data_IF_011634760094
#
_entry.id   IF_011634760094
#
_cell.length_a   1.000
_cell.length_b   1.000
_cell.length_c   1.000
_cell.angle_alpha   90.00
_cell.angle_beta   90.00
_cell.angle_gamma   90.00
#
_symmetry.space_group_name_H-M   'P 1'
#
loop_
_entity.id
_entity.type
_entity.pdbx_description
1 polymer ?
#
# COMPACT_ATOMS: atom_id res chain seq x y z
N UNK A 1 -55.43 5.47 -1.09
CA UNK A 1 -53.69 5.41 -1.58
C UNK A 1 -54.49 4.21 -2.71
N UNK A 2 -54.72 2.51 -1.94
CA UNK A 2 -55.02 1.19 -2.90
C UNK A 2 -55.57 1.82 -3.98
N UNK A 3 -57.22 2.37 -3.82
CA UNK A 3 -57.82 2.27 -4.98
C UNK A 3 -57.66 3.52 -5.92
N UNK A 4 -56.67 4.42 -5.36
CA UNK A 4 -56.29 5.39 -6.95
C UNK A 4 -54.92 4.65 -7.31
N UNK A 5 -53.99 3.91 -6.48
CA UNK A 5 -53.05 2.76 -7.56
C UNK A 5 -53.57 2.11 -8.53
N UNK A 6 -54.58 1.44 -8.42
CA UNK A 6 -55.29 0.64 -9.76
C UNK A 6 -56.14 1.30 -10.78
N UNK A 7 -56.60 2.20 -10.34
CA UNK A 7 -57.16 3.12 -11.39
C UNK A 7 -56.32 4.09 -12.17
N UNK A 8 -54.85 3.85 -11.92
CA UNK A 8 -53.43 4.75 -12.67
C UNK A 8 -52.51 3.65 -12.89
N UNK A 9 -53.36 2.78 -13.03
CA UNK A 9 -52.36 1.16 -13.88
C UNK A 9 -50.94 1.20 -14.69
N UNK A 10 -51.15 2.46 -15.78
CA UNK A 10 -50.04 2.46 -16.95
C UNK A 10 -49.35 3.84 -16.23
N UNK A 11 -49.40 4.37 -14.99
CA UNK A 11 -48.44 5.33 -14.24
C UNK A 11 -47.58 4.45 -13.66
N UNK A 12 -47.98 3.38 -13.19
CA UNK A 12 -47.78 2.05 -11.88
C UNK A 12 -46.72 1.23 -12.72
N UNK A 13 -46.77 1.40 -14.11
CA UNK A 13 -46.21 -0.02 -15.19
C UNK A 13 -45.01 1.11 -15.22
N UNK A 14 -44.84 2.33 -15.55
CA UNK A 14 -44.25 3.71 -16.33
C UNK A 14 -43.29 4.15 -14.77
N UNK A 15 -43.15 3.88 -13.52
CA UNK A 15 -42.85 3.70 -12.69
C UNK A 15 -42.06 2.69 -12.64
N UNK A 16 -42.68 1.08 -12.70
CA UNK A 16 -41.58 0.27 -12.51
C UNK A 16 -40.75 0.07 -13.70
N UNK A 17 -41.25 0.17 -14.88
CA UNK A 17 -39.73 0.46 -16.27
C UNK A 17 -39.07 1.09 -16.00
N UNK A 18 -39.21 2.57 -15.29
CA UNK A 18 -38.30 3.66 -14.91
C UNK A 18 -37.16 2.84 -13.63
N UNK A 19 -37.99 2.49 -12.80
CA UNK A 19 -37.08 1.85 -11.24
C UNK A 19 -35.83 0.57 -12.14
N UNK A 20 -36.47 -0.40 -12.85
CA UNK A 20 -35.85 -1.41 -13.84
C UNK A 20 -34.77 -1.03 -14.89
N UNK A 21 -34.71 0.26 -15.34
CA UNK A 21 -33.82 0.45 -15.71
C UNK A 21 -32.95 1.49 -15.23
N UNK A 22 -33.19 2.56 -14.45
CA UNK A 22 -32.58 3.09 -13.37
C UNK A 22 -31.94 2.27 -12.57
N UNK A 23 -32.45 0.97 -11.60
CA UNK A 23 -31.34 0.08 -10.95
C UNK A 23 -30.64 -0.53 -12.04
N UNK A 24 -30.58 -1.01 -13.20
CA UNK A 24 -29.84 -1.60 -13.95
C UNK A 24 -28.52 -0.98 -14.29
N UNK A 25 -28.66 0.98 -14.41
CA UNK A 25 -27.93 1.50 -14.58
C UNK A 25 -26.86 1.73 -12.98
N UNK A 26 -27.76 2.04 -12.24
CA UNK A 26 -27.03 2.13 -10.61
C UNK A 26 -26.11 0.22 -10.33
N UNK A 27 -26.68 -0.77 -10.87
CA UNK A 27 -25.92 -2.16 -10.84
C UNK A 27 -25.07 -2.19 -11.61
N UNK A 28 -24.75 -1.19 -12.99
CA UNK A 28 -23.15 -1.45 -13.74
C UNK A 28 -22.41 -0.44 -12.65
N UNK A 29 -23.13 0.81 -12.46
CA UNK A 29 -22.21 2.00 -11.96
C UNK A 29 -21.66 2.16 -10.69
N UNK A 30 -22.31 0.94 -9.78
CA UNK A 30 -21.42 0.88 -8.46
C UNK A 30 -20.32 0.58 -8.68
N UNK A 31 -18.89 0.86 -8.01
CA UNK A 31 -18.22 -0.03 -7.83
C UNK A 31 -18.19 -1.30 -7.03
N UNK A 32 -17.21 -2.36 -7.10
CA UNK A 32 -17.75 -4.16 -6.55
C UNK A 32 -16.16 -3.74 -5.81
N UNK A 33 -16.34 -3.82 -4.11
CA UNK A 33 -15.53 -3.80 -3.86
C UNK A 33 -15.44 -5.12 -2.96
N UNK A 34 -14.32 -5.50 -2.09
CA UNK A 34 -13.68 -6.47 -1.12
C UNK A 34 -14.61 -6.36 0.01
N UNK A 35 -14.04 -5.16 0.51
CA UNK A 35 -14.03 -4.77 1.88
C UNK A 35 -15.17 -3.37 2.05
N UNK A 36 -15.65 -3.36 2.83
CA UNK A 36 -15.99 -1.45 3.26
C UNK A 36 -15.16 -0.81 3.39
N UNK A 37 -15.70 0.22 2.64
CA UNK A 37 -14.85 1.63 3.10
C UNK A 37 -15.73 2.23 4.02
N UNK A 38 -15.03 2.21 5.23
CA UNK A 38 -15.31 2.51 6.32
C UNK A 38 -13.85 2.23 7.24
N UNK A 39 -13.97 4.02 7.28
CA UNK A 39 -12.54 4.56 7.93
C UNK A 39 -12.42 3.80 9.87
N UNK A 40 -11.12 3.21 9.83
CA UNK A 40 -10.93 2.71 11.42
C UNK A 40 -10.58 3.74 11.69
N UNK A 41 -10.74 4.15 12.94
CA UNK A 41 -9.84 5.08 13.43
C UNK A 41 -8.64 4.95 14.02
N UNK A 42 -7.61 4.33 13.59
CA UNK A 42 -6.56 3.29 13.90
C UNK A 42 -5.25 4.03 13.26
N UNK A 43 -4.40 4.14 13.90
CA UNK A 43 -2.78 4.67 13.39
C UNK A 43 -1.95 4.20 13.79
N UNK A 44 -0.98 3.73 13.25
CA UNK A 44 0.03 3.24 12.98
C UNK A 44 1.56 3.98 13.10
N UNK A 45 2.09 4.14 14.83
CA UNK A 45 3.24 4.58 14.56
C UNK A 45 4.51 3.99 14.49
N UNK A 46 5.24 3.67 13.50
CA UNK A 46 6.83 3.43 13.66
C UNK A 46 8.09 4.21 13.85
N UNK A 47 8.78 3.82 14.54
CA UNK A 47 10.14 4.41 14.82
C UNK A 47 11.37 3.45 15.01
N UNK A 48 12.54 3.40 14.36
CA UNK A 48 13.29 2.66 14.07
C UNK A 48 15.00 3.79 14.61
N UNK A 49 15.29 2.54 15.12
CA UNK A 49 16.64 2.87 15.24
C UNK A 49 17.84 1.67 15.31
N UNK A 50 18.69 1.39 14.32
CA UNK A 50 19.17 0.69 13.94
C UNK A 50 20.74 0.19 14.77
N UNK A 51 20.18 -1.59 15.80
CA UNK A 51 20.76 -2.10 16.61
C UNK A 51 20.61 -1.68 18.08
N UNK A 52 19.38 -1.05 18.60
CA UNK A 52 18.92 -1.26 19.97
C UNK A 52 18.24 -2.70 20.28
N UNK A 53 18.83 -3.06 21.51
CA UNK A 53 18.20 -4.27 21.79
C UNK A 53 16.49 -4.11 22.23
N UNK A 54 15.40 -4.93 22.16
CA UNK A 54 14.29 -4.93 22.50
C UNK A 54 14.25 -4.47 23.73
N UNK A 55 14.23 -4.35 24.55
CA UNK A 55 14.48 -4.27 26.28
C UNK A 55 15.03 -2.54 26.11
N UNK A 56 15.86 -1.82 25.43
CA UNK A 56 16.13 -0.89 25.56
C UNK A 56 15.49 -0.03 24.61
N UNK A 57 14.67 -0.38 23.29
CA UNK A 57 13.61 0.30 22.50
C UNK A 57 12.59 0.11 23.65
N UNK A 58 12.04 -0.46 24.35
CA UNK A 58 10.66 -0.15 25.13
C UNK A 58 11.12 1.24 26.30
N UNK A 59 12.43 1.08 26.77
CA UNK A 59 12.77 2.33 27.31
C UNK A 59 13.19 3.86 26.46
N UNK A 60 13.46 3.50 25.87
CA UNK A 60 14.06 4.79 25.08
C UNK A 60 13.12 5.52 23.69
N UNK A 61 12.42 4.48 23.15
CA UNK A 61 11.55 4.64 21.89
C UNK A 61 9.79 4.16 22.45
N UNK A 62 9.75 3.34 23.19
CA UNK A 62 7.94 3.27 23.37
C UNK A 62 7.55 4.04 24.56
N UNK A 63 8.54 4.33 25.88
CA UNK A 63 7.85 4.52 26.80
C UNK A 63 7.59 6.12 26.34
N UNK A 64 8.72 7.48 26.05
CA UNK A 64 8.48 8.45 25.60
C UNK A 64 7.25 8.72 24.30
N UNK A 65 6.83 8.26 23.47
CA UNK A 65 5.86 7.70 22.29
C UNK A 65 4.46 7.48 23.46
N UNK A 66 4.56 6.66 24.06
CA UNK A 66 2.89 6.11 25.09
C UNK A 66 2.58 7.19 25.91
N UNK A 67 3.76 7.71 26.20
CA UNK A 67 3.29 9.02 27.87
C UNK A 67 2.75 9.85 27.05
N UNK A 68 3.23 10.44 25.71
CA UNK A 68 2.61 11.74 24.88
C UNK A 68 1.59 11.19 24.21
N UNK A 69 1.10 10.14 23.79
CA UNK A 69 0.22 9.57 22.92
C UNK A 69 -1.07 8.86 24.32
N UNK A 70 -0.93 8.79 25.51
CA UNK A 70 -2.09 8.25 26.14
C UNK A 70 -2.80 9.58 26.42
N UNK A 71 -2.27 11.18 26.35
CA UNK A 71 -2.81 11.86 26.74
C UNK A 71 -3.58 12.50 25.36
N UNK A 72 -3.70 11.57 24.47
CA UNK A 72 -4.74 11.76 23.53
C UNK A 72 -6.57 11.74 23.96
N UNK A 73 -7.37 12.56 23.45
CA UNK A 73 -8.82 12.33 23.27
C UNK A 73 -9.00 11.24 22.74
N UNK A 74 -10.57 10.36 23.47
CA UNK A 74 -11.04 9.53 22.21
C UNK A 74 -10.17 8.16 22.26
N UNK A 75 -9.38 8.26 22.72
CA UNK A 75 -7.91 6.93 22.81
C UNK A 75 -8.98 5.76 23.48
N UNK A 76 -9.06 4.53 23.01
CA UNK A 76 -10.06 3.22 23.08
C UNK A 76 -8.74 2.17 23.65
N UNK A 77 -7.70 2.19 22.63
CA UNK A 77 -6.65 1.24 22.72
C UNK A 77 -5.20 1.70 22.31
N UNK A 78 -4.35 1.62 23.39
CA UNK A 78 -2.65 1.70 22.83
C UNK A 78 -1.90 0.43 23.29
N UNK A 79 -2.15 0.02 21.97
CA UNK A 79 -0.80 -1.32 21.68
C UNK A 79 0.64 -1.09 21.36
N UNK A 80 1.55 -1.15 21.96
CA UNK A 80 2.92 -1.14 21.91
C UNK A 80 3.70 -2.60 21.72
N UNK A 81 4.67 -2.77 20.85
CA UNK A 81 5.68 -3.93 20.19
C UNK A 81 6.78 -2.87 20.00
N UNK A 82 7.86 -3.36 21.12
CA UNK A 82 9.64 -3.70 20.79
C UNK A 82 9.86 -4.60 20.42
N UNK A 83 10.77 -4.20 19.65
CA UNK A 83 11.64 -5.28 18.52
C UNK A 83 13.58 -5.29 18.51
N UNK A 84 13.80 -6.25 17.80
CA UNK A 84 15.26 -5.39 17.54
C UNK A 84 15.45 -4.17 16.44
N UNK A 85 15.98 -3.37 16.04
CA UNK A 85 16.46 -2.20 15.32
C UNK A 85 14.89 -1.02 15.48
N UNK A 86 13.65 -1.80 16.26
CA UNK A 86 12.53 -0.12 16.52
C UNK A 86 11.42 -0.94 17.42
N UNK A 87 10.79 0.23 17.15
CA UNK A 87 9.45 -0.02 17.84
C UNK A 87 8.08 0.68 17.09
N UNK A 88 7.29 0.04 17.32
CA UNK A 88 5.93 -0.01 16.45
C UNK A 88 4.61 -0.16 17.60
N UNK A 89 3.82 1.50 17.16
CA UNK A 89 3.03 1.46 18.06
C UNK A 89 1.40 1.76 17.65
N UNK A 90 0.42 0.92 17.96
CA UNK A 90 -1.19 1.13 17.38
C UNK A 90 -1.77 2.12 18.31
N UNK A 91 -2.19 3.06 17.64
CA UNK A 91 -3.22 3.94 18.58
C UNK A 91 -4.73 3.95 17.96
N UNK A 92 -5.58 2.92 18.53
CA UNK A 92 -7.26 2.71 18.59
C UNK A 92 -7.79 4.17 19.16
N UNK A 93 -9.00 4.40 18.53
CA UNK A 93 -10.06 5.88 18.58
C UNK A 93 -11.18 4.96 18.83
N UNK A 94 -12.30 5.40 19.97
CA UNK A 94 -13.21 5.10 20.13
C UNK A 94 -14.31 5.15 18.49
N UNK A 95 -15.43 4.39 18.17
CA UNK A 95 -15.93 4.15 17.05
C UNK A 95 -16.91 5.31 16.80
N UNK A 96 -16.63 6.10 15.66
CA UNK A 96 -16.87 7.01 15.10
C UNK A 96 -16.32 8.66 15.82
N UNK A 97 -14.91 8.62 16.37
CA UNK A 97 -13.99 9.50 16.20
C UNK A 97 -13.77 9.96 14.82
N UNK A 98 -13.28 11.00 14.64
CA UNK A 98 -12.94 11.52 13.08
C UNK A 98 -11.27 11.21 12.86
N UNK A 99 -11.66 10.27 12.02
CA UNK A 99 -9.66 10.23 11.56
C UNK A 99 -8.69 11.20 11.15
N UNK A 100 -9.52 11.89 10.33
CA UNK A 100 -8.39 13.13 9.84
C UNK A 100 -7.99 13.92 10.97
N UNK A 101 -8.61 14.12 12.16
CA UNK A 101 -8.60 14.83 13.44
C UNK A 101 -7.17 13.95 14.51
N UNK A 102 -8.05 13.00 14.40
CA UNK A 102 -7.04 11.73 14.90
C UNK A 102 -5.65 11.68 14.05
N UNK A 103 -5.68 11.81 13.32
CA UNK A 103 -4.33 11.68 12.51
C UNK A 103 -3.59 12.85 12.78
N UNK A 104 -4.22 14.07 12.63
CA UNK A 104 -3.47 15.13 13.36
C UNK A 104 -3.15 15.39 14.43
N UNK A 105 -3.79 14.58 15.44
CA UNK A 105 -3.68 14.64 16.86
C UNK A 105 -2.33 13.70 17.33
N UNK A 106 -2.60 12.70 16.55
CA UNK A 106 -0.94 11.71 16.85
C UNK A 106 0.06 12.17 16.26
N UNK A 107 -0.32 12.72 14.79
CA UNK A 107 1.25 13.59 14.97
C UNK A 107 2.04 14.74 15.77
N UNK A 108 0.71 15.30 16.17
CA UNK A 108 1.31 16.59 16.83
C UNK A 108 1.61 15.65 18.11
N UNK A 109 1.69 14.77 18.58
CA UNK A 109 1.96 14.07 19.93
C UNK A 109 3.02 13.32 19.41
N UNK A 110 3.50 12.22 18.45
CA UNK A 110 4.95 12.08 18.37
C UNK A 110 5.22 13.32 17.62
N UNK A 111 5.28 14.38 17.26
CA UNK A 111 6.17 15.17 17.04
C UNK A 111 6.75 16.00 18.88
N UNK A 112 5.42 16.21 19.78
CA UNK A 112 6.02 16.17 20.91
C UNK A 112 7.05 15.78 21.61
N UNK A 113 7.00 14.17 21.58
CA UNK A 113 7.97 13.28 21.95
C UNK A 113 9.27 12.67 21.55
N UNK A 114 9.12 13.65 19.88
CA UNK A 114 10.09 13.57 19.44
C UNK A 114 12.04 14.02 20.90
N UNK A 115 11.19 15.16 21.01
CA UNK A 115 12.47 15.53 21.74
C UNK A 115 12.67 14.79 22.85
N UNK A 116 12.59 14.12 23.58
CA UNK A 116 13.23 12.69 23.81
C UNK A 116 13.34 11.53 23.47
N UNK A 117 13.25 11.40 22.33
CA UNK A 117 13.70 10.20 21.18
C UNK A 117 15.50 10.09 21.06
N UNK A 118 16.15 9.61 21.32
CA UNK A 118 17.66 9.88 21.06
C UNK A 118 18.15 10.13 19.13
N UNK A 119 18.68 11.28 19.55
CA UNK A 119 18.72 11.70 18.53
C UNK A 119 19.50 11.21 17.19
N UNK A 120 19.82 9.40 17.75
CA UNK A 120 20.02 8.73 16.39
C UNK A 120 19.49 7.66 15.59
N UNK A 121 17.64 7.85 16.37
CA UNK A 121 16.71 7.58 15.82
C UNK A 121 16.14 7.76 14.52
N UNK A 122 15.37 6.82 14.22
CA UNK A 122 15.00 7.61 12.06
C UNK A 122 13.68 8.73 13.43
N UNK A 123 13.29 9.50 12.14
CA UNK A 123 12.09 10.31 12.08
C UNK A 123 11.00 9.36 12.11
N UNK A 124 10.00 9.29 13.88
CA UNK A 124 9.07 8.41 13.52
C UNK A 124 7.76 8.83 12.52
N UNK A 125 7.27 7.67 11.81
CA UNK A 125 6.34 7.78 11.00
C UNK A 125 4.61 7.38 11.31
N UNK A 126 4.16 8.26 10.73
CA UNK A 126 2.51 7.94 11.25
C UNK A 126 2.09 6.99 10.23
N UNK A 127 0.94 6.32 10.25
CA UNK A 127 0.17 5.46 9.18
C UNK A 127 -1.19 5.84 9.53
N UNK A 128 -1.85 6.55 8.47
CA UNK A 128 -3.22 5.20 9.14
C UNK A 128 -3.49 4.25 8.13
N UNK A 129 -4.82 3.51 9.15
CA UNK A 129 -4.73 1.90 9.03
C UNK A 129 -6.15 1.82 8.02
N UNK A 130 -5.94 2.02 6.64
CA UNK A 130 -7.02 1.55 5.76
C UNK A 130 -7.12 0.90 4.92
N UNK A 131 -8.54 0.43 5.54
CA UNK A 131 -9.11 -1.12 5.03
C UNK A 131 -9.01 -1.39 3.06
N UNK A 132 -9.32 -0.22 2.71
CA UNK A 132 -9.23 -0.27 0.82
C UNK A 132 -7.65 -0.43 0.37
N UNK A 133 -6.47 0.20 1.43
CA UNK A 133 -5.58 -0.19 0.98
C UNK A 133 -4.57 -1.57 1.29
N UNK A 134 -5.31 -2.71 1.88
CA UNK A 134 -4.76 -4.01 1.72
C UNK A 134 -4.41 -4.11 0.41
N UNK A 135 -3.39 -4.93 -0.19
CA UNK A 135 -3.20 -5.43 -1.54
C UNK A 135 -4.23 -5.94 -2.01
N UNK A 136 -4.99 -5.91 -2.79
CA UNK A 136 -6.05 -6.89 -3.93
C UNK A 136 -5.30 -7.98 -4.58
N UNK A 137 -4.24 -7.57 -5.59
CA UNK A 137 -3.50 -9.03 -5.86
C UNK A 137 -2.12 -8.87 -5.58
N UNK A 138 -1.34 -9.50 -5.17
CA UNK A 138 0.06 -10.18 -5.35
C UNK A 138 0.28 -10.71 -6.81
N UNK A 139 1.64 -9.93 -7.30
CA UNK A 139 2.30 -10.37 -8.39
C UNK A 139 3.47 -11.25 -8.06
N UNK A 140 4.27 -12.07 -8.20
CA UNK A 140 5.21 -12.94 -7.73
C UNK A 140 6.20 -12.86 -9.01
N UNK A 141 6.90 -12.22 -9.01
CA UNK A 141 7.99 -12.63 -9.91
C UNK A 141 9.15 -13.45 -9.17
N UNK A 142 9.37 -14.45 -10.42
CA UNK A 142 10.27 -15.54 -10.12
C UNK A 142 11.30 -15.78 -11.45
N UNK A 143 12.28 -15.98 -11.15
CA UNK A 143 13.78 -16.33 -12.00
C UNK A 143 15.00 -16.55 -11.65
N UNK A 144 15.72 -17.31 -12.64
CA UNK A 144 17.18 -17.84 -12.56
C UNK A 144 18.01 -16.80 -13.05
N UNK A 145 17.93 -15.55 -12.38
CA UNK A 145 18.65 -14.24 -12.63
C UNK A 145 19.36 -13.67 -11.72
N UNK A 146 20.08 -12.33 -11.49
CA UNK A 146 20.59 -12.06 -10.69
C UNK A 146 19.69 -11.38 -10.24
N UNK A 147 19.51 -10.94 -8.02
CA UNK A 147 18.43 -10.28 -7.55
C UNK A 147 18.67 -9.11 -8.02
N UNK A 148 19.75 -8.31 -8.54
CA UNK A 148 19.82 -6.98 -9.03
C UNK A 148 18.80 -6.76 -10.47
N UNK A 149 19.16 -7.73 -11.16
CA UNK A 149 18.06 -7.79 -12.52
C UNK A 149 16.62 -8.07 -12.04
N UNK A 150 16.15 -8.79 -11.40
CA UNK A 150 15.07 -8.98 -10.69
C UNK A 150 14.74 -7.98 -10.36
N UNK A 151 15.31 -6.75 -9.56
CA UNK A 151 14.90 -5.39 -8.71
C UNK A 151 14.50 -4.44 -10.21
N UNK A 152 15.51 -4.99 -10.53
CA UNK A 152 14.98 -3.53 -12.12
C UNK A 152 14.06 -4.29 -12.81
N UNK A 153 13.57 -5.12 -12.93
CA UNK A 153 12.31 -5.95 -13.53
C UNK A 153 11.16 -5.44 -12.84
N UNK A 154 10.98 -5.46 -11.12
CA UNK A 154 9.94 -5.23 -10.60
C UNK A 154 10.33 -3.72 -9.92
N UNK A 155 11.18 -3.08 -9.96
CA UNK A 155 11.27 -1.36 -10.27
C UNK A 155 10.20 -1.05 -11.60
N UNK A 156 10.34 -1.37 -12.84
CA UNK A 156 10.28 -1.15 -14.00
C UNK A 156 8.57 -1.70 -13.94
N UNK A 157 8.03 -2.72 -13.48
CA UNK A 157 7.25 -3.17 -13.47
C UNK A 157 5.97 -2.25 -12.51
N UNK A 158 6.33 -1.76 -11.56
CA UNK A 158 6.06 -0.81 -10.11
C UNK A 158 5.74 0.21 -10.99
N UNK A 159 6.44 0.91 -11.72
CA UNK A 159 6.11 2.42 -12.14
C UNK A 159 5.21 1.91 -13.37
N UNK A 160 4.99 1.26 -13.75
CA UNK A 160 4.18 1.11 -14.70
C UNK A 160 2.83 0.65 -14.30
N UNK A 161 2.87 0.03 -13.11
CA UNK A 161 1.54 -0.49 -12.74
C UNK A 161 0.54 0.75 -11.79
N UNK A 162 2.00 1.65 -11.45
CA UNK A 162 1.16 2.64 -10.58
C UNK A 162 0.22 4.13 -11.71
N UNK A 163 1.31 3.86 -13.00
CA UNK A 163 0.24 4.43 -14.09
C UNK A 163 -1.13 3.79 -14.43
N UNK A 164 -1.40 2.32 -14.19
CA UNK A 164 -2.43 2.24 -14.39
C UNK A 164 -3.73 2.63 -13.37
N UNK A 165 -4.86 2.87 -14.09
CA UNK A 165 -6.04 3.81 -13.46
C UNK A 165 -6.74 3.02 -12.59
N UNK A 166 -7.09 3.69 -11.48
CA UNK A 166 -7.47 2.82 -10.10
C UNK A 166 -5.90 1.90 -9.27
N UNK A 167 -5.16 2.11 -9.55
CA UNK A 167 -3.71 1.39 -8.57
C UNK A 167 -3.68 3.14 -7.70
N UNK A 168 -3.18 2.26 -6.50
CA UNK A 168 -2.84 3.62 -5.32
C UNK A 168 -1.30 3.62 -5.40
N UNK A 169 -0.67 2.65 -5.09
CA UNK A 169 1.13 1.79 -4.77
C UNK A 169 1.11 0.74 -5.23
N UNK A 170 2.18 0.19 -5.39
CA UNK A 170 2.83 -1.04 -5.81
C UNK A 170 3.94 -1.48 -4.59
N UNK A 171 3.82 -1.25 -3.61
CA UNK A 171 4.97 -1.91 -2.37
C UNK A 171 5.16 -3.32 -3.25
N UNK A 172 6.77 -2.65 -3.14
CA UNK A 172 7.70 -4.33 -3.19
C UNK A 172 8.43 -5.15 -2.34
N UNK A 173 7.88 -6.45 -1.80
CA UNK A 173 8.79 -6.97 -0.53
C UNK A 173 9.47 -8.17 -1.24
N UNK A 174 10.21 -8.67 -0.57
CA UNK A 174 11.42 -9.53 -1.04
C UNK A 174 12.40 -8.73 -1.81
N UNK A 175 12.96 -7.96 -1.98
CA UNK A 175 14.89 -7.18 -2.49
C UNK A 175 15.00 -6.33 -1.40
N UNK A 176 16.17 -6.62 -1.42
CA UNK A 176 17.17 -6.14 -0.72
C UNK A 176 17.71 -4.38 -0.83
N UNK A 177 17.79 -3.80 -0.15
CA UNK A 177 18.35 -2.42 -0.79
C UNK A 177 19.73 -2.72 -1.13
N UNK A 178 19.87 -2.38 -2.07
CA UNK A 178 21.81 -2.32 -2.49
C UNK A 178 22.37 -0.82 -1.94
N UNK A 179 23.66 -0.63 -1.43
CA UNK A 179 24.79 -0.26 -0.50
C UNK A 179 26.02 -0.43 -0.82
N UNK A 180 26.65 0.83 -0.71
CA UNK A 180 27.85 0.38 -0.78
C UNK A 180 28.59 0.22 0.62
N UNK A 181 28.84 -0.89 0.58
CA UNK A 181 30.00 -1.43 2.05
C UNK A 181 31.28 -1.26 1.96
N UNK A 182 32.05 -0.55 2.91
CA UNK A 182 33.44 -0.16 3.25
C UNK A 182 34.10 -1.31 3.92
N UNK A 183 34.61 -1.92 3.77
CA UNK A 183 35.50 -2.74 4.50
C UNK A 183 36.69 -2.56 4.91
N UNK A 184 37.42 -2.35 5.93
CA UNK A 184 38.54 -1.66 6.43
C UNK A 184 39.71 -2.12 6.98
N UNK A 185 41.00 -2.16 6.81
CA UNK A 185 41.75 -3.40 7.38
C UNK A 185 42.52 -3.06 8.19
N UNK A 186 42.42 -3.19 9.23
CA UNK A 186 42.26 -2.78 11.07
C UNK A 186 43.91 -2.49 11.09
N UNK A 187 44.44 -3.22 10.89
CA UNK A 187 46.47 -3.59 10.55
C UNK A 187 46.91 -2.69 9.43
N UNK A 188 46.09 -2.31 8.18
CA UNK A 188 46.92 -1.29 7.77
C UNK A 188 46.55 0.37 8.18
N UNK A 189 45.55 0.64 8.83
CA UNK A 189 44.70 1.19 9.63
C UNK A 189 45.68 2.03 11.01
N UNK A 190 46.17 0.88 11.32
CA UNK A 190 47.10 0.93 12.74
C UNK A 190 48.68 1.58 12.15
N UNK A 191 49.00 0.79 11.22
CA UNK A 191 50.12 1.30 10.06
C UNK A 191 50.67 2.43 9.91
N UNK A 192 49.21 3.37 9.60
CA UNK A 192 48.83 4.30 8.93
C UNK A 192 49.03 5.37 9.98
N UNK A 193 48.39 5.61 11.74
CA UNK A 193 48.07 5.82 12.80
C UNK A 193 46.94 6.61 12.44
N UNK A 194 45.67 5.71 11.92
CA UNK A 194 44.42 6.55 11.33
C UNK A 194 43.44 5.38 12.15
N UNK A 195 42.51 6.62 13.40
CA UNK A 195 41.75 6.32 14.01
C UNK A 195 40.62 5.68 13.10
N UNK A 196 39.71 4.73 13.61
CA UNK A 196 38.57 4.34 12.78
C UNK A 196 37.71 5.40 12.58
N UNK A 197 36.93 6.37 13.91
CA UNK A 197 36.50 7.10 13.66
C UNK A 197 37.09 8.21 12.81
N UNK A 198 38.11 8.15 11.82
CA UNK A 198 38.02 9.34 11.29
C UNK A 198 37.65 8.63 9.37
N UNK A 199 37.48 7.78 9.32
CA UNK A 199 36.77 7.48 8.42
C UNK A 199 35.50 7.61 8.07
N UNK A 200 34.80 7.53 9.25
CA UNK A 200 32.93 7.98 9.62
C UNK A 200 33.05 9.67 9.35
N UNK A 201 34.14 10.40 9.70
CA UNK A 201 34.16 11.65 10.10
C UNK A 201 34.50 12.49 8.55
N UNK A 202 35.31 11.68 7.40
CA UNK A 202 35.57 11.89 6.84
C UNK A 202 34.34 11.26 5.20
N UNK A 203 34.02 10.29 5.49
CA UNK A 203 33.10 9.94 4.97
C UNK A 203 31.50 10.84 5.01
N UNK A 204 31.32 10.90 5.96
CA UNK A 204 30.24 12.08 6.25
C UNK A 204 30.23 13.67 6.18
N UNK A 205 31.31 14.15 6.03
CA UNK A 205 31.75 15.27 5.27
C UNK A 205 31.77 15.73 4.19
N UNK A 206 32.23 14.10 3.39
CA UNK A 206 32.44 14.02 1.81
C UNK A 206 31.05 13.79 1.30
N UNK A 207 29.88 12.70 1.92
CA UNK A 207 29.19 12.66 1.32
C UNK A 207 27.55 13.63 1.78
N UNK A 208 28.15 14.92 1.35
CA UNK A 208 26.73 16.10 1.69
C UNK A 208 26.54 16.68 0.80
N UNK A 209 25.39 17.31 0.00
CA UNK A 209 25.21 18.36 -0.39
C UNK A 209 25.21 19.66 0.29
N UNK A 210 26.23 20.49 -0.80
CA UNK A 210 26.32 21.86 -0.05
C UNK A 210 26.16 23.20 -1.04
N UNK A 211 24.88 23.37 -0.70
CA UNK A 211 24.71 24.42 -1.55
C UNK A 211 25.60 25.87 -1.73
N UNK A 212 25.98 26.02 -2.41
CA UNK A 212 27.00 26.93 -2.72
C UNK A 212 26.68 28.43 -3.23
N UNK A 213 25.06 28.77 -3.83
CA UNK A 213 24.89 30.00 -3.65
C UNK A 213 24.55 29.88 -5.71
N UNK A 214 24.32 31.19 -5.70
CA UNK A 214 24.52 31.80 -7.19
C UNK A 214 25.39 33.25 -7.01
N UNK A 215 26.29 32.81 -8.17
CA UNK A 215 26.91 33.96 -8.75
C UNK A 215 26.43 34.66 -9.47
N UNK A 216 26.38 36.68 -8.77
CA UNK A 216 25.76 37.57 -10.13
C UNK A 216 26.31 38.16 -10.58
N UNK A 217 26.16 37.76 -12.28
CA UNK A 217 27.07 38.35 -12.83
C UNK A 217 26.92 39.62 -13.49
N UNK A 218 27.33 40.28 -14.14
CA UNK A 218 26.20 42.00 -15.07
C UNK A 218 25.71 41.30 -16.48
N UNK A 219 25.41 40.05 -16.30
CA UNK A 219 25.00 39.52 -17.49
C UNK A 219 23.88 38.67 -17.04
N UNK A 220 23.59 37.60 -15.75
CA UNK A 220 22.69 36.86 -15.18
C UNK A 220 23.25 36.16 -13.95
N UNK A 221 22.38 35.76 -13.11
CA UNK A 221 22.50 34.83 -11.97
C UNK A 221 22.63 33.24 -12.07
N UNK A 222 23.72 33.08 -11.95
CA UNK A 222 24.52 31.41 -11.89
C UNK A 222 24.62 30.69 -10.87
N UNK A 223 23.45 29.41 -10.70
CA UNK A 223 23.44 28.66 -9.57
C UNK A 223 25.09 28.34 -9.66
N UNK A 224 25.89 27.88 -8.40
CA UNK A 224 27.09 27.07 -8.43
C UNK A 224 26.51 25.97 -7.64
N UNK A 225 26.98 24.47 -8.40
CA UNK A 225 26.73 23.51 -7.66
C UNK A 225 28.06 22.84 -7.52
N UNK A 226 28.40 22.56 -6.28
CA UNK A 226 29.57 21.44 -5.56
C UNK A 226 29.33 20.22 -5.57
N UNK A 227 29.65 19.49 -6.80
CA UNK A 227 29.38 18.04 -6.36
C UNK A 227 30.04 16.95 -5.33
N UNK A 228 29.03 17.27 -4.28
CA UNK A 228 29.75 16.42 -3.00
C UNK A 228 28.71 15.06 -2.23
N UNK A 229 28.96 14.95 -3.22
CA UNK A 229 27.93 13.32 -3.30
C UNK A 229 28.09 11.74 -4.30
N UNK A 230 28.66 10.86 -3.51
CA UNK A 230 29.38 9.85 -4.22
C UNK A 230 28.05 9.21 -5.05
N UNK A 231 28.80 8.90 -6.24
CA UNK A 231 27.99 8.37 -7.63
C UNK A 231 28.99 7.32 -7.74
N UNK A 232 30.03 7.13 -7.40
CA UNK A 232 30.76 5.69 -8.28
C UNK A 232 31.25 5.12 -6.65
N UNK A 233 31.56 3.67 -7.16
CA UNK A 233 32.48 3.30 -5.67
C UNK A 233 33.66 3.47 -6.12
N UNK A 234 34.36 4.31 -7.09
CA UNK A 234 35.77 4.80 -7.33
C UNK A 234 35.56 6.18 -6.32
N UNK A 235 34.91 6.77 -6.69
CA UNK A 235 34.59 8.39 -5.61
C UNK A 235 34.83 7.88 -4.05
N UNK A 236 34.51 6.89 -3.67
CA UNK A 236 34.59 6.39 -2.17
C UNK A 236 35.52 5.80 -2.29
N UNK A 237 36.03 4.92 -2.94
CA UNK A 237 37.78 4.72 -3.04
C UNK A 237 38.78 5.67 -3.19
N UNK A 238 38.39 6.54 -3.94
CA UNK A 238 39.72 7.72 -3.94
C UNK A 238 39.42 9.04 -3.22
N UNK A 239 38.81 8.61 -2.24
CA UNK A 239 38.71 9.41 -0.92
C UNK A 239 39.63 9.29 0.28
N UNK A 240 40.52 10.80 -0.32
CA UNK A 240 41.71 11.01 1.09
C UNK A 240 40.93 10.96 2.61
N UNK A 241 42.05 10.17 3.10
CA UNK A 241 41.35 9.85 4.60
C UNK A 241 42.48 11.07 5.16
N UNK A 242 43.81 10.89 5.02
CA UNK A 242 44.70 12.07 5.71
C UNK A 242 45.84 12.56 4.06
N UNK A 243 46.10 13.89 4.39
CA UNK A 243 46.68 14.55 3.27
C UNK A 243 47.93 15.54 4.40
N UNK A 244 48.80 14.99 4.63
CA UNK A 244 50.09 15.32 5.38
C UNK A 244 51.33 16.34 4.71
N UNK A 245 50.55 16.65 3.58
CA UNK A 245 51.38 17.50 2.25
C UNK A 245 52.54 16.81 1.27
N UNK A 246 52.80 16.01 1.89
CA UNK A 246 54.23 15.03 1.70
C UNK A 246 53.37 13.25 1.14
N UNK A 247 52.52 13.30 1.82
CA UNK A 247 51.52 12.08 1.37
C UNK A 247 50.31 11.93 1.35
N UNK A 248 49.05 11.59 0.80
CA UNK A 248 47.75 11.16 0.75
C UNK A 248 47.55 9.73 0.74
N UNK A 249 46.97 9.64 1.83
CA UNK A 249 46.13 7.77 2.39
C UNK A 249 44.88 8.26 1.84
N UNK A 250 44.33 6.91 0.97
CA UNK A 250 43.06 6.90 0.62
C UNK A 250 42.74 5.84 0.88
N UNK A 251 41.31 6.18 0.75
CA UNK A 251 40.24 4.98 1.66
C UNK A 251 40.74 3.61 0.65
N UNK A 252 41.13 3.61 -0.65
CA UNK A 252 41.87 2.41 -1.43
C UNK A 252 43.15 1.90 -0.91
N UNK A 253 43.91 2.24 -0.10
CA UNK A 253 44.99 2.09 0.72
C UNK A 253 44.57 1.35 1.90
N UNK A 254 43.53 1.42 2.70
CA UNK A 254 43.16 1.18 3.79
C UNK A 254 42.06 -0.13 3.78
N UNK A 255 41.41 0.05 2.66
CA UNK A 255 39.88 -0.92 2.65
C UNK A 255 39.85 -1.07 1.29
N UNK A 256 38.52 -1.87 0.98
CA UNK A 256 37.82 -1.87 -0.13
C UNK A 256 36.27 -1.70 -0.05
N UNK A 257 35.77 -1.53 -1.31
CA UNK A 257 34.44 -0.79 -1.23
C UNK A 257 33.90 -2.09 -1.90
N UNK A 258 32.83 -2.49 -1.30
CA UNK A 258 31.97 -3.32 -2.66
C UNK A 258 30.42 -2.90 -2.43
N UNK A 259 29.89 -2.97 -3.84
CA UNK A 259 28.98 -2.70 -4.18
C UNK A 259 27.85 -3.94 -3.95
N UNK A 260 27.14 -3.95 -2.35
CA UNK A 260 26.36 -5.12 -2.03
C UNK A 260 25.26 -4.55 -2.13
N UNK A 261 24.49 -5.29 -1.13
CA UNK A 261 22.95 -5.19 -0.94
C UNK A 261 22.99 -5.27 1.05
N UNK A 262 21.95 -4.74 1.74
CA UNK A 262 21.70 -4.48 3.09
C UNK A 262 21.83 -6.19 3.31
N UNK A 263 21.97 -6.69 4.71
CA UNK A 263 21.60 -7.39 5.60
C UNK A 263 20.08 -8.16 5.08
N UNK A 264 19.51 -9.66 4.87
CA UNK A 264 18.60 -9.94 4.35
C UNK A 264 17.38 -10.02 6.11
N UNK A 265 16.67 -8.72 5.91
CA UNK A 265 15.66 -8.70 6.82
C UNK A 265 14.25 -9.18 6.85
N UNK A 266 14.27 -9.83 5.37
CA UNK A 266 13.49 -10.81 4.85
C UNK A 266 13.54 -11.67 3.82
N UNK A 267 13.04 -13.01 3.53
CA UNK A 267 13.19 -13.54 2.68
C UNK A 267 11.65 -13.94 1.97
N UNK A 268 11.60 -13.06 0.54
CA UNK A 268 10.55 -14.06 0.12
C UNK A 268 11.05 -15.19 -1.00
N UNK A 269 10.72 -16.36 -0.71
CA UNK A 269 10.35 -17.10 -2.01
C UNK A 269 9.30 -18.03 -1.94
N UNK A 270 9.09 -18.75 -3.12
CA UNK A 270 7.55 -19.76 -3.81
C UNK A 270 8.14 -20.31 -4.25
N UNK A 271 7.75 -21.97 -3.86
CA UNK A 271 8.39 -22.93 -4.23
C UNK A 271 9.55 -23.65 -3.78
N UNK A 272 10.30 -22.66 -3.29
CA UNK A 272 12.01 -23.11 -2.45
C UNK A 272 13.05 -22.00 -3.50
N UNK A 273 12.00 -21.12 -4.49
CA UNK A 273 13.38 -20.07 -5.48
C UNK A 273 13.05 -18.88 -4.97
N UNK A 274 13.54 -17.99 -5.02
CA UNK A 274 13.61 -16.60 -4.72
C UNK A 274 12.91 -15.61 -5.30
N UNK A 275 11.96 -15.09 -4.74
CA UNK A 275 10.64 -13.93 -5.60
C UNK A 275 10.41 -12.52 -4.92
N UNK A 276 10.24 -11.98 -6.09
CA UNK A 276 10.36 -11.03 -5.39
C UNK A 276 8.21 -10.61 -5.70
N UNK A 277 8.03 -9.98 -4.38
CA UNK A 277 6.25 -9.69 -4.51
C UNK A 277 6.39 -8.28 -4.73
N UNK A 278 5.21 -8.23 -5.82
CA UNK A 278 4.44 -6.57 -5.80
C UNK A 278 3.36 -6.73 -5.69
N UNK A 279 2.62 -5.73 -4.37
CA UNK A 279 1.50 -6.14 -3.87
C UNK A 279 0.45 -4.95 -4.57
N UNK A 280 -0.17 -5.27 -5.00
CA UNK A 280 -1.03 -4.16 -5.84
C UNK A 280 -2.34 -3.33 -4.78
N UNK A 281 -2.15 -2.30 -4.19
CA UNK A 281 -3.09 -1.39 -3.76
C UNK A 281 -4.29 -0.61 -4.57
N UNK A 282 -5.50 -0.58 -4.65
CA UNK A 282 -6.19 0.10 -5.71
C UNK A 282 -6.84 1.40 -4.53
N UNK A 283 -7.11 2.21 -5.25
CA UNK A 283 -7.60 3.50 -4.38
C UNK A 283 -8.82 3.08 -4.13
N UNK A 284 -9.20 3.88 -2.91
CA UNK A 284 -10.72 3.89 -2.75
C UNK A 284 -11.72 4.15 -3.65
N UNK A 285 -12.71 3.52 -3.37
CA UNK A 285 -14.22 4.09 -4.40
C UNK A 285 -13.75 3.38 -5.74
N UNK A 286 -13.08 2.95 -6.40
CA UNK A 286 -12.52 2.27 -7.31
C UNK A 286 -12.99 0.50 -7.66
N UNK A 287 -13.51 0.12 -8.62
CA UNK A 287 -13.99 -1.10 -8.96
C UNK A 287 -12.59 -2.12 -8.88
N UNK A 288 -12.53 -2.70 -8.24
CA UNK A 288 -11.53 -3.72 -7.63
C UNK A 288 -11.53 -4.82 -9.03
N UNK A 289 -12.49 -5.17 -9.47
CA UNK A 289 -12.81 -6.15 -10.60
C UNK A 289 -12.13 -6.12 -11.90
N UNK A 290 -12.28 -4.19 -12.51
CA UNK A 290 -11.49 -3.49 -13.42
C UNK A 290 -9.97 -3.38 -13.62
N UNK A 291 -9.68 -2.84 -12.06
CA UNK A 291 -8.99 -2.81 -11.65
C UNK A 291 -8.14 -4.14 -11.75
N UNK A 292 -8.04 -5.02 -11.14
CA UNK A 292 -7.00 -6.17 -11.42
C UNK A 292 -6.93 -6.38 -12.80
N UNK A 293 -8.31 -6.79 -13.71
CA UNK A 293 -8.25 -6.81 -15.08
C UNK A 293 -7.20 -6.06 -15.90
N UNK A 294 -7.26 -4.57 -16.02
CA UNK A 294 -6.46 -3.95 -16.05
C UNK A 294 -4.50 -3.85 -15.62
N UNK A 295 -4.52 -4.40 -14.83
CA UNK A 295 -2.85 -4.67 -14.01
C UNK A 295 -2.92 -5.71 -14.93
N UNK A 296 -3.36 -6.78 -14.75
CA UNK A 296 -3.14 -8.04 -15.34
C UNK A 296 -2.91 -8.43 -16.61
N UNK A 297 -3.82 -7.46 -17.86
CA UNK A 297 -3.46 -7.06 -18.98
C UNK A 297 -2.11 -6.30 -19.15
N UNK A 298 -1.72 -5.56 -18.09
CA UNK A 298 -0.36 -4.82 -18.63
C UNK A 298 1.10 -5.25 -18.17
N UNK A 299 0.52 -6.33 -17.01
CA UNK A 299 1.82 -7.20 -16.66
C UNK A 299 2.05 -8.09 -17.82
N UNK A 300 0.80 -8.94 -18.43
CA UNK A 300 0.74 -9.83 -19.52
C UNK A 300 1.51 -8.70 -21.05
N UNK A 301 1.37 -7.67 -21.12
CA UNK A 301 1.72 -6.62 -22.29
C UNK A 301 3.66 -6.96 -22.10
N UNK A 302 3.99 -6.30 -20.63
CA UNK A 302 5.15 -6.26 -20.25
C UNK A 302 6.42 -7.42 -20.17
N UNK A 303 5.45 -8.90 -19.93
CA UNK A 303 6.18 -9.92 -19.43
C UNK A 303 7.07 -10.63 -20.88
N UNK A 304 6.08 -9.85 -21.81
CA UNK A 304 6.71 -9.81 -23.17
C UNK A 304 8.39 -9.87 -24.02
N UNK A 305 8.60 -8.54 -23.02
CA UNK A 305 10.17 -7.81 -22.84
C UNK A 305 10.98 -8.52 -21.71
N UNK A 306 10.19 -9.61 -21.12
CA UNK A 306 11.45 -10.22 -20.00
C UNK A 306 12.56 -10.88 -20.56
N UNK A 307 13.45 -10.87 -19.86
CA UNK A 307 14.32 -12.40 -20.34
C UNK A 307 14.16 -13.84 -20.46
N UNK A 308 14.70 -14.48 -21.11
CA UNK A 308 14.34 -15.67 -20.62
C UNK A 308 14.71 -16.20 -19.40
N UNK A 309 13.69 -17.21 -18.61
CA UNK A 309 14.05 -17.46 -17.08
C UNK A 309 13.46 -16.68 -16.19
N UNK A 310 12.72 -14.99 -16.29
CA UNK A 310 11.59 -15.06 -16.22
C UNK A 310 10.26 -15.19 -16.15
N UNK A 311 9.48 -15.49 -14.71
CA UNK A 311 7.85 -15.78 -14.81
C UNK A 311 7.34 -14.90 -13.84
N UNK A 312 6.39 -15.34 -13.78
CA UNK A 312 5.16 -14.59 -13.18
C UNK A 312 4.16 -15.63 -12.58
N UNK A 313 3.48 -15.37 -11.46
CA UNK A 313 2.79 -15.85 -10.71
C UNK A 313 1.53 -14.84 -9.55
N UNK A 314 0.31 -15.09 -9.96
CA UNK A 314 -0.69 -14.18 -9.41
C UNK A 314 -0.47 -14.87 -8.09
N UNK A 315 -1.09 -14.45 -6.58
CA UNK A 315 -1.54 -14.81 -5.47
C UNK A 315 -2.37 -14.11 -5.05
N UNK A 316 -3.43 -14.30 -4.02
CA UNK A 316 -4.14 -13.54 -3.28
C UNK A 316 -5.13 -12.59 -4.04
N UNK A 317 -5.58 -13.22 -5.56
CA UNK A 317 -6.55 -12.36 -6.37
C UNK A 317 -7.74 -12.00 -6.07
N UNK A 318 -8.07 -10.97 -5.36
CA UNK A 318 -9.60 -10.74 -4.52
C UNK A 318 -10.97 -10.75 -5.70
N UNK A 319 -10.34 -10.45 -6.63
CA UNK A 319 -11.20 -10.27 -7.81
C UNK A 319 -12.02 -11.21 -7.91
N UNK A 320 -11.45 -12.70 -8.27
CA UNK A 320 -12.03 -13.64 -8.11
C UNK A 320 -12.90 -14.14 -7.25
N UNK A 321 -12.77 -14.20 -5.35
CA UNK A 321 -13.14 -13.76 -4.42
C UNK A 321 -14.75 -12.93 -4.76
N UNK A 322 -14.61 -11.96 -5.22
CA UNK A 322 -15.59 -11.17 -5.40
C UNK A 322 -16.70 -11.37 -7.02
N UNK A 323 -16.05 -12.11 -7.77
CA UNK A 323 -16.84 -12.40 -8.76
C UNK A 323 -17.85 -13.70 -8.78
N UNK A 324 -16.79 -14.50 -7.99
CA UNK A 324 -17.94 -15.83 -7.59
C UNK A 324 -18.92 -14.96 -6.48
N UNK A 325 -18.97 -14.14 -5.74
CA UNK A 325 -19.75 -13.69 -4.80
C UNK A 325 -20.96 -13.17 -5.68
N UNK A 326 -21.01 -12.31 -6.55
CA UNK A 326 -21.79 -11.91 -7.47
C UNK A 326 -22.73 -12.68 -8.15
N UNK A 327 -21.29 -13.99 -8.63
CA UNK A 327 -22.49 -14.46 -9.72
C UNK A 327 -22.67 -15.84 -8.80
N UNK A 328 -23.07 -15.86 -7.52
CA UNK A 328 -23.48 -16.73 -6.52
C UNK A 328 -24.77 -15.55 -6.15
N UNK A 329 -24.75 -14.68 -6.48
CA UNK A 329 -26.24 -13.77 -5.70
C UNK A 329 -26.68 -14.12 -7.18
N UNK A 330 -26.35 -13.78 -8.06
CA UNK A 330 -26.92 -13.51 -9.42
C UNK A 330 -27.63 -15.21 -9.63
N UNK A 331 -27.12 -15.88 -9.26
CA UNK A 331 -27.38 -17.43 -9.40
C UNK A 331 -28.89 -17.79 -8.11
N UNK A 332 -28.67 -17.33 -7.49
CA UNK A 332 -29.53 -17.26 -6.40
C UNK A 332 -30.71 -16.66 -6.20
N UNK A 333 -30.87 -15.07 -6.95
CA UNK A 333 -31.86 -14.16 -7.09
C UNK A 333 -32.20 -15.04 -8.53
N UNK A 334 -31.76 -15.71 -9.02
CA UNK A 334 -32.89 -16.27 -10.66
C UNK A 334 -33.23 -17.65 -10.02
N UNK A 335 -32.58 -18.00 -9.03
CA UNK A 335 -33.09 -19.71 -8.69
C UNK A 335 -35.01 -18.80 -8.02
N UNK A 336 -34.19 -18.47 -7.40
CA UNK A 336 -35.39 -17.63 -6.08
C UNK A 336 -36.98 -16.78 -7.10
N UNK A 337 -36.40 -16.70 -8.36
CA UNK A 337 -37.44 -15.83 -9.08
C UNK A 337 -38.33 -16.93 -9.94
N UNK A 338 -37.37 -18.20 -10.25
CA UNK A 338 -37.86 -19.54 -11.16
C UNK A 338 -39.03 -19.87 -10.32
N UNK A 339 -38.42 -19.87 -8.90
CA UNK A 339 -38.75 -21.02 -7.73
C UNK A 339 -40.72 -20.24 -7.80
N UNK A 340 -40.43 -18.62 -7.02
CA UNK A 340 -41.71 -18.25 -6.94
C UNK A 340 -42.83 -18.31 -7.91
N UNK A 341 -41.91 -17.88 -9.39
CA UNK A 341 -42.80 -17.89 -10.79
C UNK A 341 -43.65 -19.27 -11.04
N UNK A 342 -43.06 -20.56 -10.08
CA UNK A 342 -43.20 -21.63 -10.47
C UNK A 342 -44.33 -21.83 -9.77
N UNK A 343 -44.36 -21.47 -8.34
CA UNK A 343 -45.22 -21.99 -7.17
C UNK A 343 -46.57 -20.49 -7.70
N UNK A 344 -46.19 -20.13 -7.89
CA UNK A 344 -47.73 -18.66 -8.34
C UNK A 344 -48.15 -18.90 -9.49
N UNK A 345 -47.63 -19.52 -10.83
CA UNK A 345 -47.99 -20.39 -12.14
C UNK A 345 -49.13 -21.29 -11.66
N UNK A 346 -48.88 -21.94 -10.65
CA UNK A 346 -49.69 -23.27 -10.19
C UNK A 346 -50.88 -23.04 -9.43
N UNK A 347 -50.63 -22.09 -8.68
CA UNK A 347 -51.77 -21.08 -7.73
C UNK A 347 -52.71 -20.20 -8.37
N UNK A 348 -52.47 -19.53 -9.40
CA UNK A 348 -52.86 -18.70 -9.99
C UNK A 348 -52.67 -18.41 -12.06
N UNK A 349 -51.74 -18.84 -12.48
CA UNK A 349 -51.62 -18.70 -13.83
C UNK A 349 -50.72 -18.00 -14.22
N UNK A 350 -50.51 -18.07 -15.38
CA UNK A 350 -49.03 -17.32 -16.13
C UNK A 350 -49.38 -16.22 -15.73
N UNK A 351 -50.50 -15.43 -16.32
CA UNK A 351 -50.32 -13.44 -15.80
C UNK A 351 -50.51 -13.45 -14.87
N UNK A 352 -50.35 -13.93 -13.28
CA UNK A 352 -50.29 -12.98 -12.47
C UNK A 352 -48.73 -13.69 -12.26
N UNK A 353 -48.54 -14.87 -12.32
CA UNK A 353 -46.93 -15.59 -12.11
C UNK A 353 -45.70 -14.84 -12.31
N UNK A 354 -45.95 -14.12 -14.17
CA UNK A 354 -45.22 -12.95 -14.59
C UNK A 354 -45.05 -11.38 -13.77
N UNK A 355 -46.09 -11.38 -13.04
CA UNK A 355 -45.94 -10.23 -12.72
C UNK A 355 -45.22 -10.14 -10.81
N UNK A 356 -45.59 -11.43 -10.51
CA UNK A 356 -44.61 -11.33 -9.31
C UNK A 356 -43.08 -11.44 -9.50
N UNK A 357 -42.48 -12.17 -11.00
CA UNK A 357 -41.67 -12.23 -11.49
C UNK A 357 -40.66 -11.32 -11.44
N UNK A 358 -41.39 -10.00 -11.85
CA UNK A 358 -40.93 -9.02 -12.46
C UNK A 358 -40.52 -8.33 -10.65
N UNK A 359 -41.79 -8.72 -9.85
CA UNK A 359 -41.26 -7.83 -8.71
C UNK A 359 -40.27 -8.10 -7.96
N UNK A 360 -39.41 -9.70 -7.93
CA UNK A 360 -38.17 -9.93 -7.36
C UNK A 360 -36.96 -9.04 -7.37
N UNK A 361 -36.69 -9.07 -9.23
CA UNK A 361 -35.63 -8.01 -9.53
C UNK A 361 -35.70 -6.90 -9.88
N UNK A 362 -37.02 -6.62 -9.62
CA UNK A 362 -37.66 -4.95 -9.10
C UNK A 362 -37.30 -4.78 -7.65
N UNK A 363 -37.44 -5.60 -6.88
CA UNK A 363 -36.83 -4.58 -5.35
C UNK A 363 -35.51 -4.38 -5.28
N UNK A 364 -35.23 -6.31 -6.12
CA UNK A 364 -32.90 -6.17 -6.30
C UNK A 364 -32.79 -4.75 -6.62
N UNK A 365 -33.33 -4.30 -8.22
CA UNK A 365 -32.74 -3.34 -8.53
C UNK A 365 -32.75 -1.65 -7.84
N UNK A 366 -34.40 -2.02 -7.29
CA UNK A 366 -34.55 -0.65 -6.42
C UNK A 366 -33.25 -0.30 -4.88
N UNK A 367 -33.32 -1.66 -4.57
CA UNK A 367 -32.33 -1.25 -3.77
C UNK A 367 -30.88 -1.43 -4.28
N UNK A 368 -30.01 -1.57 -5.22
CA UNK A 368 -29.13 -1.23 -6.40
C UNK A 368 -29.32 0.82 -6.34
N UNK A 369 -30.43 0.71 -6.94
CA UNK A 369 -30.36 2.21 -7.13
C UNK A 369 -30.71 3.01 -5.80
N UNK A 370 -31.28 2.22 -4.46
CA UNK A 370 -30.82 2.89 -3.19
C UNK A 370 -29.56 3.27 -2.85
N UNK A 371 -29.02 2.44 -3.21
CA UNK A 371 -27.21 1.86 -2.43
C UNK A 371 -26.43 3.13 -3.31
N UNK A 372 -26.66 2.93 -4.74
CA UNK A 372 -25.90 4.50 -5.49
C UNK A 372 -26.14 5.55 -5.24
N UNK A 373 -27.17 6.40 -4.43
CA UNK A 373 -27.56 7.49 -4.29
C UNK A 373 -26.57 7.56 -3.11
N UNK A 374 -27.20 6.36 -1.99
CA UNK A 374 -26.14 6.97 -0.53
C UNK A 374 -25.03 6.42 -0.32
N UNK A 375 -24.65 6.25 -1.70
CA UNK A 375 -22.64 6.06 -2.56
C UNK A 375 -22.64 4.97 -1.85
N UNK A 376 -22.61 3.86 -2.01
CA UNK A 376 -22.34 2.76 -0.89
C UNK A 376 -22.05 1.78 -2.48
N UNK A 377 -20.58 0.72 -2.05
CA UNK A 377 -20.17 0.24 -3.05
C UNK A 377 -20.69 -1.33 -2.96
N UNK A 378 -21.07 -2.04 -3.69
CA UNK A 378 -20.81 -3.06 -3.79
C UNK A 378 -19.88 -4.17 -2.85
N UNK A 379 -19.77 -4.28 -1.56
CA UNK A 379 -19.10 -5.09 -1.06
C UNK A 379 -19.57 -6.86 -0.24
N UNK A 380 -18.47 -7.27 0.18
CA UNK A 380 -18.94 -8.64 0.75
C UNK A 380 -20.20 -8.65 1.90
N UNK A 381 -19.79 -7.59 2.90
CA UNK A 381 -21.39 -7.50 3.63
C UNK A 381 -22.95 -7.39 2.86
N UNK A 382 -22.55 -6.68 1.63
CA UNK A 382 -24.06 -5.97 1.27
C UNK A 382 -24.33 -7.29 0.23
N UNK A 383 -23.50 -8.15 -0.18
CA UNK A 383 -23.79 -9.01 -1.08
C UNK A 383 -24.42 -10.25 -0.44
N UNK A 384 -23.63 -10.74 0.53
CA UNK A 384 -24.24 -11.78 2.23
C UNK A 384 -25.75 -10.97 2.62
N UNK A 385 -25.86 -9.69 2.78
CA UNK A 385 -27.09 -9.12 2.95
C UNK A 385 -28.49 -9.78 2.06
N UNK A 386 -28.19 -9.07 0.69
CA UNK A 386 -28.56 -9.45 -0.68
C UNK A 386 -29.45 -10.63 -0.51
N UNK A 387 -28.36 -12.11 -0.57
CA UNK A 387 -28.47 -13.15 -0.43
C UNK A 387 -29.53 -14.03 0.36
N UNK A 388 -29.54 -13.16 1.88
CA UNK A 388 -30.54 -13.63 3.00
C UNK A 388 -31.68 -12.93 2.70
N UNK A 389 -31.86 -11.48 2.77
CA UNK A 389 -33.08 -11.27 1.54
C UNK A 389 -33.69 -11.62 0.77
N UNK A 390 -33.17 -11.75 -0.39
CA UNK A 390 -33.89 -12.42 -1.50
C UNK A 390 -34.57 -14.05 -1.42
#
# INVERSE_FOLDING_TARGET
MLRTIILQSRVLITVLILVLVAGLMAYRDIPKESNPDIPIPTMYVSVTLEGIAPEDAVNLLVKPLETELKSLDGLDELTSTAYEGGANIVVAFDAGFDPDQALTDVRAKVDDARADLPTEADEPRVFEVNMAEFPILDIILKGDISERALKVIAEDLRDRLEGVSGVLEVPIAGIREEMLLVEVDMAKLESFNLPPATILSVVSANNRLVAAGSLEVQGGKYAIKVPGLFKTREDVLNLPLISDGTRTVRLRDVGNVYLTFKDAQSLARVDGEPAVTLRIKKRSGVNLISTVDRVKAEVASVARAWPEGVTYQYSGDESKNIRNMVRDLENNVLIAVVLVMLFVLQAVGWRTSTLVAMTVPGSFLLTMLLMYFAGFSVNVVILFTLILTA
#
